data_IF_379607734172
#
_entry.id   IF_379607734172
#
_cell.length_a   1.000
_cell.length_b   1.000
_cell.length_c   1.000
_cell.angle_alpha   90.00
_cell.angle_beta   90.00
_cell.angle_gamma   90.00
#
_symmetry.space_group_name_H-M   'P 1'
#
loop_
_entity.id
_entity.type
_entity.pdbx_description
1 polymer ?
#
# COMPACT_ATOMS: atom_id res chain seq x y z
N UNK A 1 -6.83 -17.92 11.64
CA UNK A 1 -6.24 -19.06 10.76
C UNK A 1 -4.99 -19.78 10.48
N UNK A 2 -4.49 -19.14 9.93
CA UNK A 2 -2.86 -20.06 9.84
C UNK A 2 -2.68 -20.28 11.41
N UNK A 3 -2.88 -19.76 12.40
CA UNK A 3 -2.45 -20.20 14.04
C UNK A 3 -3.54 -20.74 14.57
N UNK A 4 -4.56 -21.26 13.82
CA UNK A 4 -5.50 -22.11 14.36
C UNK A 4 -5.31 -23.82 13.81
N UNK A 5 -4.57 -23.59 12.34
CA UNK A 5 -4.37 -25.06 11.78
C UNK A 5 -2.95 -25.86 12.31
N UNK A 6 -1.83 -25.29 12.82
CA UNK A 6 -0.73 -24.89 12.84
C UNK A 6 -0.21 -24.82 14.14
N UNK A 7 0.12 -26.04 14.50
CA UNK A 7 0.74 -25.87 16.47
C UNK A 7 2.37 -26.12 16.22
N UNK A 8 2.97 -26.08 15.17
CA UNK A 8 4.23 -26.13 15.42
C UNK A 8 5.09 -24.65 15.04
N UNK A 9 4.00 -24.01 13.73
CA UNK A 9 4.80 -22.67 14.04
C UNK A 9 3.71 -21.41 13.90
N UNK A 10 3.75 -20.48 14.64
CA UNK A 10 2.47 -19.07 14.80
C UNK A 10 3.21 -18.21 13.99
N UNK A 11 2.21 -17.56 13.49
CA UNK A 11 2.22 -15.82 13.29
C UNK A 11 1.86 -15.26 14.10
N UNK A 12 3.05 -14.08 14.83
CA UNK A 12 2.84 -13.03 15.80
C UNK A 12 2.45 -11.33 15.01
N UNK A 13 1.70 -11.21 15.16
CA UNK A 13 1.62 -9.53 14.48
C UNK A 13 2.43 -8.52 14.85
N UNK A 14 3.13 -8.05 14.29
CA UNK A 14 4.00 -6.58 14.44
C UNK A 14 3.61 -5.34 14.22
N UNK A 15 3.36 -4.08 14.43
CA UNK A 15 3.20 -2.49 13.63
C UNK A 15 4.36 -2.25 13.09
N UNK A 16 4.71 -1.76 12.31
CA UNK A 16 5.48 -0.96 11.43
C UNK A 16 5.07 0.37 10.85
N UNK A 17 6.03 1.06 10.83
CA UNK A 17 6.11 2.41 9.68
C UNK A 17 5.53 2.08 8.34
N UNK A 18 5.13 0.86 8.02
CA UNK A 18 4.73 0.61 6.60
C UNK A 18 5.85 -0.36 5.48
N UNK A 19 5.76 0.01 4.33
CA UNK A 19 6.75 -0.76 3.06
C UNK A 19 7.94 -0.93 3.30
N UNK A 20 8.53 0.86 3.00
CA UNK A 20 10.53 0.54 3.11
C UNK A 20 10.37 -0.20 4.28
N UNK A 21 10.46 0.19 5.67
CA UNK A 21 10.49 -0.31 7.10
C UNK A 21 10.57 -1.55 6.77
N UNK A 22 9.51 -2.01 6.08
CA UNK A 22 9.13 -3.99 6.16
C UNK A 22 9.58 -4.58 4.97
N UNK A 23 10.44 -3.72 4.33
CA UNK A 23 11.61 -4.47 3.58
C UNK A 23 12.75 -4.60 4.13
N UNK A 24 13.39 -3.19 4.56
CA UNK A 24 14.25 -2.90 5.56
C UNK A 24 14.49 -4.21 7.12
N UNK A 25 12.97 -4.53 7.27
CA UNK A 25 13.14 -5.32 8.83
C UNK A 25 13.26 -6.74 8.19
N UNK A 26 12.91 -6.87 7.20
CA UNK A 26 12.89 -8.39 6.10
C UNK A 26 14.41 -8.56 5.69
N UNK A 27 14.96 -7.96 5.24
CA UNK A 27 16.29 -7.69 4.78
C UNK A 27 17.80 -8.06 5.48
N UNK A 28 16.90 -7.49 6.52
CA UNK A 28 17.67 -7.48 7.83
C UNK A 28 17.43 -8.68 9.06
N UNK A 29 15.98 -9.52 8.24
CA UNK A 29 15.99 -10.80 8.94
C UNK A 29 14.93 -10.45 10.60
N UNK A 30 14.85 -9.05 10.78
CA UNK A 30 13.88 -8.79 11.72
C UNK A 30 12.74 -9.67 11.59
N UNK A 31 12.00 -9.63 10.88
CA UNK A 31 10.51 -10.36 10.49
C UNK A 31 10.68 -11.36 9.34
N UNK A 32 9.76 -12.27 9.99
CA UNK A 32 9.90 -13.64 8.66
C UNK A 32 8.84 -13.04 7.66
N UNK A 33 7.59 -12.68 7.68
CA UNK A 33 6.59 -11.68 6.54
C UNK A 33 6.13 -10.42 6.80
N UNK A 34 6.42 -9.68 5.89
CA UNK A 34 6.04 -8.31 5.68
C UNK A 34 4.77 -7.77 4.71
N UNK A 35 4.38 -7.38 4.44
CA UNK A 35 3.46 -6.21 3.54
C UNK A 35 4.32 -5.63 2.93
N UNK A 36 4.26 -5.38 1.78
CA UNK A 36 4.69 -3.57 0.81
C UNK A 36 4.27 -3.64 -0.27
N UNK A 37 3.93 -2.33 -0.76
CA UNK A 37 3.96 -2.02 -1.91
C UNK A 37 4.74 -2.40 -2.84
N UNK A 38 4.56 -2.71 -4.25
CA UNK A 38 5.18 -3.06 -5.15
C UNK A 38 6.18 -2.52 -6.06
N UNK A 39 6.11 -1.65 -5.76
CA UNK A 39 6.58 -0.13 -6.33
C UNK A 39 8.36 0.05 -5.09
N UNK A 40 7.82 -0.19 -4.31
CA UNK A 40 9.17 0.11 -3.20
C UNK A 40 9.73 -1.79 -2.58
N UNK A 41 8.91 -2.66 -2.85
CA UNK A 41 9.75 -3.97 -2.91
C UNK A 41 10.28 -4.29 -3.94
N UNK A 42 10.30 -3.81 -5.36
CA UNK A 42 10.82 -3.54 -6.73
C UNK A 42 12.05 -2.32 -6.58
N UNK A 43 12.01 -1.50 -6.52
CA UNK A 43 12.89 -0.30 -6.35
C UNK A 43 14.00 -1.38 -5.17
N UNK A 44 13.73 -0.95 -3.94
CA UNK A 44 14.40 -2.41 -3.21
C UNK A 44 15.53 -3.13 -3.32
N UNK A 45 14.71 -3.99 -4.01
CA UNK A 45 15.12 -5.33 -4.37
C UNK A 45 16.16 -5.56 -5.36
N UNK A 46 16.13 -3.94 -6.56
CA UNK A 46 16.93 -4.07 -7.86
C UNK A 46 17.86 -2.59 -7.42
N UNK A 47 18.05 -2.06 -6.52
CA UNK A 47 18.74 -0.68 -6.29
C UNK A 47 18.26 0.26 -6.72
N UNK A 48 17.01 0.73 -7.63
CA UNK A 48 16.50 1.79 -8.30
C UNK A 48 15.80 2.51 -7.71
N UNK A 49 15.68 3.04 -6.06
CA UNK A 49 14.62 3.51 -5.75
C UNK A 49 15.35 5.42 -5.93
N UNK A 50 14.46 6.36 -5.76
CA UNK A 50 15.08 7.33 -5.69
C UNK A 50 15.62 7.91 -4.62
N UNK A 51 15.84 7.64 -3.28
CA UNK A 51 16.53 7.75 -2.36
C UNK A 51 18.06 7.06 -2.24
N UNK A 52 18.01 5.87 -2.72
CA UNK A 52 19.42 5.25 -2.15
C UNK A 52 19.45 4.07 -3.05
N UNK A 53 20.91 3.87 -3.79
CA UNK A 53 21.07 2.58 -4.62
C UNK A 53 21.11 1.89 -3.58
N UNK A 54 21.18 1.43 -3.07
CA UNK A 54 21.07 0.65 -2.18
C UNK A 54 20.30 -0.57 -2.02
N UNK A 55 20.79 -1.79 -2.42
CA UNK A 55 19.66 -3.07 -2.45
C UNK A 55 19.69 -3.99 -1.30
N UNK A 56 18.58 -3.86 -0.91
CA UNK A 56 17.67 -5.00 0.04
C UNK A 56 16.85 -5.89 -0.75
N UNK A 57 17.86 -7.46 -0.03
CA UNK A 57 17.45 -8.31 -0.59
C UNK A 57 17.25 -9.57 0.85
N UNK A 58 16.99 -10.51 0.71
CA UNK A 58 16.78 -11.46 1.41
C UNK A 58 15.15 -11.89 1.78
N UNK A 59 14.68 -11.14 0.84
CA UNK A 59 12.84 -11.44 0.60
C UNK A 59 12.44 -11.85 -0.60
N UNK A 60 11.63 -12.68 -0.59
CA UNK A 60 10.84 -13.19 -2.06
C UNK A 60 9.76 -12.67 -2.01
N UNK A 61 8.45 -12.74 -3.05
CA UNK A 61 7.55 -12.91 -2.98
C UNK A 61 6.73 -13.97 -2.56
N UNK A 62 5.27 -13.70 -1.88
CA UNK A 62 4.06 -15.34 -1.80
C UNK A 62 3.34 -14.67 -2.91
N UNK A 63 2.58 -13.36 -2.79
CA UNK A 63 1.37 -13.18 -3.68
C UNK A 63 0.68 -11.54 -3.62
N UNK A 64 0.30 -11.66 -4.39
CA UNK A 64 -0.26 -10.17 -4.59
C UNK A 64 -1.58 -10.19 -4.02
N UNK A 65 -1.99 -9.27 -2.83
CA UNK A 65 -2.95 -9.07 -1.93
C UNK A 65 -4.37 -8.37 -2.59
N UNK A 66 -3.93 -7.05 -2.76
CA UNK A 66 -4.74 -6.32 -3.35
C UNK A 66 -4.51 -5.13 -3.91
N UNK A 67 -5.14 -3.94 -4.27
CA UNK A 67 -4.56 -2.87 -4.59
C UNK A 67 -4.94 -1.77 -3.94
N UNK A 68 -3.74 -1.19 -3.30
CA UNK A 68 -4.12 0.59 -1.85
C UNK A 68 -4.25 1.45 -3.49
N UNK A 69 -5.25 2.16 -3.11
CA UNK A 69 -5.30 3.56 -3.30
C UNK A 69 -4.88 4.46 -2.49
N UNK A 70 -3.99 5.31 -2.83
CA UNK A 70 -4.12 6.75 -2.74
C UNK A 70 -5.08 7.80 -2.38
N UNK A 71 -5.71 8.07 -1.65
CA UNK A 71 -6.72 9.02 -1.04
C UNK A 71 -6.43 9.99 -0.09
N UNK A 72 -6.75 11.42 -0.94
CA UNK A 72 -6.41 12.29 -0.29
C UNK A 72 -7.27 12.86 0.00
N UNK A 73 -7.35 13.35 1.30
CA UNK A 73 -8.25 13.65 2.28
C UNK A 73 -8.10 15.63 2.27
N UNK A 74 -9.49 15.86 2.61
CA UNK A 74 -9.48 17.29 2.44
C UNK A 74 -10.79 17.51 3.15
N UNK A 75 -10.93 18.96 4.18
CA UNK A 75 -12.14 19.42 4.87
C UNK A 75 -12.83 19.58 3.53
N UNK A 76 -14.58 18.97 3.54
CA UNK A 76 -15.44 19.71 2.46
C UNK A 76 -15.77 21.35 2.47
N UNK A 77 -15.53 21.96 3.56
CA UNK A 77 -15.66 23.46 3.61
C UNK A 77 -14.91 24.56 3.22
N UNK A 78 -13.71 23.16 2.94
CA UNK A 78 -12.24 23.88 2.40
C UNK A 78 -12.32 24.85 0.96
N UNK A 79 -11.65 25.38 0.77
CA UNK A 79 -10.98 26.14 -0.48
C UNK A 79 -10.08 25.24 -1.43
N UNK A 80 -10.07 24.14 -0.94
CA UNK A 80 -8.91 23.19 -1.50
C UNK A 80 -9.53 21.86 -2.52
N UNK A 81 -10.16 21.96 -4.12
CA UNK A 81 -10.71 21.16 -5.14
C UNK A 81 -10.17 20.24 -6.06
N UNK A 82 -8.50 20.82 -5.93
CA UNK A 82 -7.61 19.97 -6.73
C UNK A 82 -6.32 20.02 -5.81
N UNK A 83 -5.32 19.42 -6.90
CA UNK A 83 -3.79 18.94 -5.97
C UNK A 83 -3.38 20.57 -6.28
N UNK A 84 -3.38 21.77 -7.32
CA UNK A 84 -2.87 23.02 -6.95
C UNK A 84 -3.14 23.53 -5.87
N UNK A 85 -4.21 23.26 -5.24
CA UNK A 85 -4.81 24.42 -4.25
C UNK A 85 -4.30 24.08 -2.85
N UNK A 86 -3.43 23.00 -3.21
CA UNK A 86 -2.54 22.62 -1.78
C UNK A 86 -1.73 23.24 -1.50
N UNK A 87 -1.43 24.62 -3.07
CA UNK A 87 0.24 25.63 -2.50
C UNK A 87 -0.05 26.00 -0.73
N UNK A 88 1.32 25.92 -0.32
CA UNK A 88 0.83 26.89 0.25
C UNK A 88 0.05 26.30 2.19
N UNK A 89 -0.15 25.03 1.62
CA UNK A 89 -0.96 24.54 2.84
C UNK A 89 0.41 23.48 3.39
N UNK A 90 -0.63 22.91 4.67
CA UNK A 90 0.37 21.79 5.26
C UNK A 90 -0.19 20.44 4.96
N UNK A 91 0.50 19.31 5.37
CA UNK A 91 -0.22 18.44 4.41
C UNK A 91 0.01 17.18 4.89
N UNK A 92 -0.24 16.29 5.56
CA UNK A 92 0.34 14.88 6.29
C UNK A 92 0.69 13.56 5.00
N UNK A 93 1.35 13.57 5.14
CA UNK A 93 2.07 12.74 3.74
C UNK A 93 2.54 11.09 3.84
N UNK A 94 2.04 10.61 5.36
CA UNK A 94 2.11 9.46 5.98
C UNK A 94 3.61 9.57 6.83
N UNK A 95 3.64 8.00 7.24
CA UNK A 95 4.68 7.80 8.22
C UNK A 95 5.82 8.17 7.39
N UNK A 96 7.20 8.37 8.00
CA UNK A 96 8.55 7.65 7.30
C UNK A 96 8.50 6.16 7.42
N UNK A 97 9.39 5.89 6.01
CA UNK A 97 9.55 4.80 5.78
C UNK A 97 7.95 4.35 4.96
N UNK A 98 7.05 4.79 4.82
CA UNK A 98 5.62 4.05 4.42
C UNK A 98 5.43 4.62 3.02
N UNK A 99 4.90 3.40 2.36
CA UNK A 99 4.31 3.56 0.96
C UNK A 99 3.37 4.54 1.00
N UNK A 100 2.59 5.15 1.85
CA UNK A 100 2.18 6.46 1.80
C UNK A 100 3.00 7.81 1.24
N UNK A 101 4.01 7.89 2.35
CA UNK A 101 4.77 8.59 1.78
C UNK A 101 5.91 8.72 0.71
N UNK A 102 5.98 7.80 0.48
CA UNK A 102 6.42 7.45 -0.97
C UNK A 102 5.44 7.72 -2.43
N UNK A 103 4.41 7.58 -2.22
CA UNK A 103 3.04 7.70 -3.05
C UNK A 103 2.88 9.35 -3.13
N UNK A 104 2.99 10.01 -1.99
CA UNK A 104 2.55 10.97 -1.97
C UNK A 104 3.30 12.14 -2.76
N UNK A 105 4.72 12.02 -2.15
CA UNK A 105 6.09 12.36 -2.54
C UNK A 105 5.92 12.35 -4.29
N UNK A 106 5.88 11.14 -5.17
CA UNK A 106 5.73 11.42 -6.22
C UNK A 106 4.37 12.08 -7.12
N UNK A 107 3.44 12.21 -6.28
CA UNK A 107 2.16 13.03 -6.58
C UNK A 107 2.07 14.25 -6.35
N UNK A 108 3.18 14.70 -5.68
CA UNK A 108 3.50 16.29 -5.06
C UNK A 108 4.43 16.45 -6.42
N UNK A 109 5.89 15.93 -6.50
CA UNK A 109 6.51 15.94 -7.44
C UNK A 109 6.21 16.14 -9.14
N UNK A 110 4.72 15.49 -9.33
CA UNK A 110 4.13 15.03 -11.07
C UNK A 110 3.20 16.65 -11.14
N UNK A 111 2.58 16.81 -10.11
CA UNK A 111 1.97 18.00 -9.46
C UNK A 111 2.98 19.28 -9.95
N UNK A 112 4.09 19.29 -9.66
CA UNK A 112 4.90 20.76 -9.74
C UNK A 112 4.87 20.96 -7.96
N UNK A 113 4.28 20.78 -7.17
CA UNK A 113 4.54 20.83 -5.68
C UNK A 113 5.57 20.44 -4.87
N UNK A 114 6.49 21.55 -5.07
CA UNK A 114 7.96 21.26 -4.41
C UNK A 114 7.82 21.49 -2.65
N UNK A 115 8.67 21.23 -2.25
CA UNK A 115 9.22 21.21 -0.82
C UNK A 115 9.15 23.07 -0.27
N UNK A 116 9.26 23.75 -1.63
CA UNK A 116 9.05 25.44 -1.84
C UNK A 116 7.98 25.83 -1.21
N UNK A 117 6.74 25.08 -1.89
CA UNK A 117 5.24 25.67 -2.24
C UNK A 117 4.34 25.02 -1.78
N UNK A 118 4.78 23.79 -0.66
CA UNK A 118 3.90 23.01 0.43
C UNK A 118 5.15 22.68 1.42
N UNK A 119 3.76 22.63 2.64
CA UNK A 119 4.57 22.00 3.30
C UNK A 119 4.23 20.80 4.02
N UNK A 120 5.03 19.48 3.68
CA UNK A 120 5.24 18.76 4.17
C UNK A 120 5.00 18.43 5.35
N UNK A 121 4.59 17.00 6.48
CA UNK A 121 4.79 16.23 7.61
C UNK A 121 4.37 14.93 7.60
N UNK A 122 5.28 14.05 8.41
CA UNK A 122 5.25 12.97 8.67
C UNK A 122 4.42 12.67 9.61
N UNK A 123 3.26 12.30 9.66
CA UNK A 123 2.35 11.52 10.42
C UNK A 123 1.70 9.65 10.72
N UNK A 124 1.79 9.35 11.34
CA UNK A 124 1.06 8.32 11.07
C UNK A 124 -0.43 8.14 10.71
N UNK A 125 -1.65 7.15 10.69
CA UNK A 125 -2.89 7.71 10.01
C UNK A 125 -3.72 8.38 10.98
N UNK A 126 -3.28 7.81 12.50
CA UNK A 126 -4.09 8.09 13.76
C UNK A 126 -3.93 9.41 14.17
N UNK A 127 -2.34 9.74 14.35
CA UNK A 127 -2.17 11.25 14.34
C UNK A 127 -2.61 12.35 13.46
N UNK A 128 -2.61 11.59 11.87
CA UNK A 128 -2.73 12.64 10.82
C UNK A 128 -4.18 13.53 10.79
N UNK A 129 -5.40 12.05 11.48
CA UNK A 129 -6.21 12.55 11.35
C UNK A 129 -6.33 13.29 13.08
N UNK A 130 -5.92 13.30 13.93
CA UNK A 130 -6.76 13.95 15.02
C UNK A 130 -6.02 15.59 14.40
N UNK A 131 -4.75 15.54 13.70
CA UNK A 131 -4.50 16.67 13.68
C UNK A 131 -5.20 17.45 12.45
N UNK A 132 -5.64 17.14 11.66
CA UNK A 132 -6.59 17.58 10.39
C UNK A 132 -7.88 17.88 11.53
N UNK A 133 -8.65 17.49 12.35
CA UNK A 133 -9.57 17.53 12.92
C UNK A 133 -9.15 18.81 13.80
N UNK A 134 -8.37 18.81 14.46
CA UNK A 134 -7.84 19.84 15.18
C UNK A 134 -7.61 21.46 14.32
N UNK A 135 -7.52 21.26 12.84
CA UNK A 135 -7.10 22.27 11.66
C UNK A 135 -5.80 22.56 11.49
N UNK A 136 -4.79 21.63 12.19
CA UNK A 136 -3.65 21.93 11.90
C UNK A 136 -2.86 21.40 10.84
N UNK A 137 -3.10 20.54 10.34
CA UNK A 137 -3.07 20.44 8.76
C UNK A 137 -4.62 20.84 7.73
N UNK A 138 -4.25 20.53 6.54
CA UNK A 138 -5.01 21.45 5.51
C UNK A 138 -5.58 19.80 4.75
N UNK A 139 -4.46 18.81 4.55
CA UNK A 139 -4.83 17.99 3.78
C UNK A 139 -4.01 16.55 4.31
N UNK A 140 -4.36 15.11 4.51
CA UNK A 140 -3.50 13.94 4.38
C UNK A 140 -3.73 12.95 3.36
N UNK A 141 -2.56 12.56 2.87
CA UNK A 141 -2.63 11.42 1.84
C UNK A 141 -2.41 9.73 2.45
N UNK A 142 -3.03 8.82 2.57
CA UNK A 142 -3.47 7.82 2.87
C UNK A 142 -3.71 6.73 1.59
N UNK A 143 -2.66 5.86 1.17
CA UNK A 143 -1.84 4.76 0.69
C UNK A 143 -2.73 3.93 1.22
N UNK A 144 -3.64 3.09 1.03
CA UNK A 144 -3.97 1.79 1.83
C UNK A 144 -5.38 1.36 0.95
N UNK A 145 -6.10 0.30 1.19
CA UNK A 145 -7.49 -0.25 0.47
C UNK A 145 -8.36 0.61 0.60
N UNK A 146 -9.45 0.98 -0.09
CA UNK A 146 -10.64 1.11 0.34
C UNK A 146 -11.57 1.15 1.25
N UNK A 147 -12.37 1.96 1.99
CA UNK A 147 -12.82 1.48 3.16
C UNK A 147 -12.16 1.30 4.17
N UNK A 148 -10.96 2.10 4.37
CA UNK A 148 -10.30 2.30 5.15
C UNK A 148 -10.84 3.40 6.93
N UNK A 149 -10.41 2.23 7.78
CA UNK A 149 -10.81 2.75 9.06
C UNK A 149 -11.21 4.50 9.51
N UNK A 150 -9.62 4.59 9.29
CA UNK A 150 -9.33 5.94 9.75
C UNK A 150 -10.30 7.00 8.43
N UNK A 151 -10.31 6.85 7.84
CA UNK A 151 -11.04 7.95 6.84
C UNK A 151 -12.60 7.85 7.01
N UNK A 152 -12.99 6.40 7.23
CA UNK A 152 -14.62 6.03 7.72
C UNK A 152 -14.97 6.77 9.10
N UNK A 153 -14.24 6.83 10.26
CA UNK A 153 -14.17 7.45 11.47
C UNK A 153 -14.10 8.98 11.49
N UNK A 154 -12.95 9.53 10.04
CA UNK A 154 -12.88 10.67 10.22
C UNK A 154 -14.31 11.51 9.80
N UNK A 155 -14.99 10.84 8.72
CA UNK A 155 -16.16 11.18 7.61
C UNK A 155 -17.34 11.28 8.45
N UNK A 156 -17.50 10.54 9.74
CA UNK A 156 -18.34 10.69 10.68
C UNK A 156 -18.33 12.10 11.73
N UNK A 157 -16.73 12.16 11.82
CA UNK A 157 -16.46 13.54 13.04
C UNK A 157 -16.30 14.69 12.18
N UNK A 158 -16.60 14.45 10.85
CA UNK A 158 -15.91 16.08 9.63
C UNK A 158 -16.44 15.35 8.42
N UNK A 159 -17.41 16.69 7.42
CA UNK A 159 -17.66 16.31 6.17
C UNK A 159 -16.05 16.51 5.28
N UNK A 160 -15.95 15.36 4.73
CA UNK A 160 -14.98 14.98 4.01
C UNK A 160 -14.89 15.12 2.18
N UNK A 161 -14.07 15.75 1.71
CA UNK A 161 -13.53 15.69 0.28
C UNK A 161 -12.44 14.63 0.03
N UNK A 162 -12.73 13.61 -0.60
CA UNK A 162 -11.49 13.37 -1.79
C UNK A 162 -11.21 14.01 -2.71
N UNK A 163 -9.76 14.35 -3.19
CA UNK A 163 -9.30 14.66 -4.50
C UNK A 163 -9.11 14.29 -5.33
N UNK A 164 -9.51 14.69 -6.66
CA UNK A 164 -9.22 13.85 -7.74
C UNK A 164 -7.70 14.05 -8.16
N UNK A 165 -6.84 12.71 -8.65
CA UNK A 165 -5.25 12.90 -9.38
C UNK A 165 -5.98 13.64 -10.75
N UNK A 166 -5.27 14.50 -11.34
CA UNK A 166 -5.66 15.03 -12.80
C UNK A 166 -4.49 13.83 -13.54
N UNK A 167 -5.25 14.12 -15.15
CA UNK A 167 -4.97 12.95 -15.93
C UNK A 167 -3.53 13.30 -16.34
N UNK A 168 -2.91 14.88 -16.53
CA UNK A 168 -1.81 15.00 -16.67
C UNK A 168 -0.69 14.61 -15.63
N UNK A 169 -0.97 14.69 -14.23
CA UNK A 169 -0.32 13.98 -13.61
C UNK A 169 -0.46 12.32 -13.69
N UNK A 170 -1.64 11.86 -13.80
CA UNK A 170 -1.60 10.11 -13.54
C UNK A 170 -0.63 9.72 -14.65
N UNK A 171 -0.73 10.30 -15.96
CA UNK A 171 0.46 10.13 -16.98
C UNK A 171 1.86 10.21 -16.70
N UNK A 172 2.11 11.39 -15.80
CA UNK A 172 3.25 10.77 -15.57
C UNK A 172 3.63 10.32 -14.82
N UNK A 173 3.15 9.75 -13.62
CA UNK A 173 3.26 9.20 -12.61
C UNK A 173 3.28 7.44 -13.05
N UNK A 174 2.17 7.15 -14.10
CA UNK A 174 2.31 5.67 -14.92
C UNK A 174 4.22 5.85 -15.74
N UNK A 175 3.72 6.64 -16.25
CA UNK A 175 5.37 7.14 -17.28
C UNK A 175 6.73 6.79 -16.41
N UNK A 176 6.43 7.01 -15.27
CA UNK A 176 7.69 7.04 -14.54
C UNK A 176 7.71 5.98 -13.58
N UNK A 177 6.46 4.99 -13.17
CA UNK A 177 6.31 3.78 -12.62
C UNK A 177 5.61 2.83 -13.18
N UNK A 178 5.97 1.82 -13.70
CA UNK A 178 5.53 0.55 -14.52
C UNK A 178 4.34 -0.06 -13.47
N UNK A 179 4.62 0.05 -11.73
CA UNK A 179 3.59 -0.53 -10.85
C UNK A 179 2.54 0.48 -10.50
N UNK A 180 2.44 1.72 -11.03
CA UNK A 180 1.30 2.26 -10.76
C UNK A 180 0.02 2.62 -11.89
N UNK A 181 -1.08 2.45 -11.51
CA UNK A 181 -2.21 2.61 -12.12
C UNK A 181 -3.49 3.10 -11.64
N UNK A 182 -4.31 3.71 -13.29
CA UNK A 182 -5.37 4.14 -12.09
C UNK A 182 -6.45 3.64 -11.60
N UNK A 183 -6.53 4.09 -10.15
CA UNK A 183 -7.98 3.48 -9.62
C UNK A 183 -9.25 4.41 -9.31
N UNK A 184 -10.31 3.95 -9.68
CA UNK A 184 -11.18 4.65 -9.32
C UNK A 184 -12.40 3.82 -7.69
N UNK A 185 -11.74 5.03 -7.17
CA UNK A 185 -12.80 4.77 -5.51
C UNK A 185 -14.30 5.07 -6.14
N UNK A 186 -15.33 4.20 -5.88
CA UNK A 186 -16.11 4.49 -6.37
C UNK A 186 -17.30 5.38 -5.22
N UNK A 187 -18.28 6.01 -5.88
CA UNK A 187 -19.02 7.08 -5.25
C UNK A 187 -19.63 6.54 -3.98
N UNK A 188 -19.83 7.35 -3.10
CA UNK A 188 -20.29 6.14 -1.77
C UNK A 188 -19.61 5.62 -1.22
N UNK A 189 -18.31 5.47 -1.10
CA UNK A 189 -17.57 4.46 -0.36
C UNK A 189 -16.93 5.35 1.01
N UNK A 190 -17.22 6.54 1.28
CA UNK A 190 -17.03 7.22 2.25
C UNK A 190 -18.76 7.94 2.67
N UNK A 191 -18.70 8.22 3.80
CA UNK A 191 -19.77 9.08 4.33
C UNK A 191 -19.54 10.63 3.84
N UNK A 192 -20.54 11.15 2.74
CA UNK A 192 -20.76 12.36 2.50
C UNK A 192 -20.04 12.42 0.81
N UNK A 193 -18.90 11.19 0.37
CA UNK A 193 -19.02 11.04 -0.59
C UNK A 193 -19.90 10.63 -1.75
N UNK A 194 -20.23 11.88 -2.47
CA UNK A 194 -21.18 11.51 -3.66
C UNK A 194 -20.91 11.02 -5.37
N UNK A 195 -19.58 11.44 -5.70
CA UNK A 195 -18.74 10.86 -6.68
C UNK A 195 -17.47 10.00 -6.69
N UNK A 196 -17.48 9.44 -7.39
CA UNK A 196 -16.13 9.08 -8.27
C UNK A 196 -15.10 9.49 -7.90
N UNK A 197 -13.87 8.91 -7.04
CA UNK A 197 -12.87 9.62 -7.37
C UNK A 197 -11.49 8.57 -8.46
N UNK A 198 -10.85 9.26 -9.05
CA UNK A 198 -9.84 8.81 -9.51
C UNK A 198 -8.57 9.29 -9.20
N UNK A 199 -7.54 8.40 -8.92
CA UNK A 199 -6.50 8.46 -8.00
C UNK A 199 -5.43 7.35 -8.60
N UNK A 200 -4.34 7.29 -7.33
CA UNK A 200 -3.48 6.06 -8.07
C UNK A 200 -3.55 5.13 -7.40
N UNK A 201 -3.57 3.90 -8.03
CA UNK A 201 -3.56 2.28 -7.42
C UNK A 201 -1.95 1.83 -7.65
N UNK A 202 -1.77 1.48 -6.37
CA UNK A 202 -0.85 0.37 -6.41
C UNK A 202 -0.49 -1.32 -5.76
N UNK A 203 -0.29 -2.07 -6.07
CA UNK A 203 -0.18 -3.57 -5.44
C UNK A 203 0.53 -3.89 -4.37
N UNK A 204 -0.49 -4.26 -3.59
CA UNK A 204 -0.16 -4.61 -2.16
C UNK A 204 0.12 -6.14 -2.10
N UNK A 205 1.99 -6.52 -1.90
CA UNK A 205 2.23 -7.88 -1.69
C UNK A 205 2.53 -8.20 -0.51
N UNK A 206 2.39 -9.84 -0.66
CA UNK A 206 3.16 -10.38 0.72
C UNK A 206 4.08 -11.05 0.62
N UNK A 207 5.19 -10.83 1.41
CA UNK A 207 7.03 -11.21 1.33
C UNK A 207 7.31 -11.84 1.91
N UNK A 208 8.31 -12.71 2.28
CA UNK A 208 8.73 -13.65 3.25
C UNK A 208 10.14 -13.42 2.91
N UNK A 209 10.79 -13.47 4.36
CA UNK A 209 12.23 -13.83 4.64
C UNK A 209 12.53 -15.39 3.76
N UNK A 210 13.77 -15.26 2.43
CA UNK A 210 14.14 -16.11 1.83
C UNK A 210 15.08 -17.16 2.76
N UNK A 211 14.79 -16.86 4.37
CA UNK A 211 15.53 -17.96 5.14
C UNK A 211 14.52 -18.92 5.34
N UNK A 212 12.90 -18.55 5.29
CA UNK A 212 12.12 -19.54 6.14
C UNK A 212 12.03 -20.24 4.87
N UNK A 213 11.75 -21.84 5.38
CA UNK A 213 11.40 -23.21 4.57
C UNK A 213 10.51 -23.12 3.71
N UNK A 214 10.70 -24.04 2.56
CA UNK A 214 9.97 -24.11 1.30
C UNK A 214 8.58 -24.37 2.07
N UNK A 215 8.56 -25.74 3.02
CA UNK A 215 7.17 -26.02 3.36
C UNK A 215 6.81 -25.26 4.24
N UNK A 216 7.32 -24.33 5.55
CA UNK A 216 6.40 -23.30 5.82
C UNK A 216 5.86 -22.37 5.03
N UNK A 217 6.59 -21.64 3.98
CA UNK A 217 6.20 -20.73 3.21
C UNK A 217 4.71 -21.18 1.87
N UNK A 218 5.38 -22.75 1.90
CA UNK A 218 4.07 -23.75 1.08
C UNK A 218 2.73 -23.53 2.20
N UNK A 219 2.82 -24.02 2.85
CA UNK A 219 1.74 -23.92 4.13
C UNK A 219 1.26 -22.50 4.36
N UNK A 220 1.73 -21.41 4.23
CA UNK A 220 1.27 -20.06 4.21
C UNK A 220 0.48 -19.72 3.04
N UNK A 221 1.12 -20.22 2.00
CA UNK A 221 0.54 -19.71 0.47
C UNK A 221 -0.90 -20.25 0.38
N UNK A 222 -0.72 -22.10 0.99
CA UNK A 222 -2.16 -22.95 1.13
C UNK A 222 -2.98 -21.81 1.99
N UNK A 223 -3.04 -21.41 3.32
CA UNK A 223 -3.57 -20.78 4.13
C UNK A 223 -4.46 -19.86 3.49
N UNK A 224 -3.53 -18.70 2.74
CA UNK A 224 -3.87 -17.63 2.40
C UNK A 224 -5.36 -18.03 1.14
N UNK A 225 -5.03 -18.72 0.03
CA UNK A 225 -5.69 -19.41 -0.59
C UNK A 225 -6.92 -20.10 -0.34
N UNK A 226 -6.76 -21.22 0.69
CA UNK A 226 -7.91 -22.13 0.51
C UNK A 226 -8.81 -21.27 1.78
N UNK A 227 -8.34 -20.42 2.33
CA UNK A 227 -9.36 -19.48 3.22
C UNK A 227 -9.76 -17.81 2.88
N UNK A 228 -9.42 -17.97 1.34
CA UNK A 228 -9.81 -16.40 0.95
C UNK A 228 -10.90 -15.87 0.94
N UNK A 229 -12.05 -16.67 1.11
CA UNK A 229 -13.56 -16.11 1.27
C UNK A 229 -13.97 -15.90 2.99
N UNK A 230 -12.96 -16.22 4.01
CA UNK A 230 -13.07 -15.94 5.37
C UNK A 230 -11.98 -15.03 5.60
N UNK A 231 -11.05 -14.74 5.15
CA UNK A 231 -10.43 -13.52 5.55
C UNK A 231 -10.71 -12.23 4.46
N UNK A 232 -11.80 -12.56 3.20
CA UNK A 232 -12.67 -11.47 2.81
C UNK A 232 -13.66 -10.71 3.85
N UNK A 233 -14.40 -11.80 4.16
CA UNK A 233 -15.20 -11.83 5.18
C UNK A 233 -14.56 -10.90 6.86
N UNK A 234 -13.22 -11.02 7.10
CA UNK A 234 -12.66 -10.89 7.60
C UNK A 234 -12.33 -8.95 7.81
N UNK A 235 -12.25 -8.62 6.32
CA UNK A 235 -12.05 -7.49 6.31
C UNK A 235 -12.97 -6.43 5.32
N UNK A 236 -12.91 -5.27 5.39
CA UNK A 236 -13.50 -4.19 5.02
C UNK A 236 -12.73 -4.05 3.62
N UNK A 237 -11.94 -4.19 3.24
CA UNK A 237 -10.75 -4.27 1.90
C UNK A 237 -10.89 -5.23 1.24
N UNK A 238 -11.44 -5.08 0.28
CA UNK A 238 -11.76 -6.47 -0.92
C UNK A 238 -10.31 -6.93 -1.41
N UNK A 239 -10.02 -7.83 -1.26
CA UNK A 239 -8.95 -8.45 -0.86
C UNK A 239 -8.76 -9.01 -2.42
N UNK A 240 -9.89 -9.76 -3.08
CA UNK A 240 -9.60 -10.29 -4.31
C UNK A 240 -8.95 -11.69 -4.63
N UNK A 241 -8.44 -11.82 -3.74
CA UNK A 241 -7.64 -12.92 -3.60
C UNK A 241 -8.09 -14.11 -4.29
N UNK A 242 -7.65 -13.93 -5.81
CA UNK A 242 -7.45 -15.39 -6.68
C UNK A 242 -5.96 -16.11 -6.90
N UNK A 243 -5.96 -17.37 -6.66
CA UNK A 243 -4.77 -17.69 -7.48
C UNK A 243 -4.40 -17.56 -8.24
N UNK A 244 -5.38 -17.51 -9.23
CA UNK A 244 -4.94 -16.77 -10.96
C UNK A 244 -4.30 -15.91 -11.58
N UNK A 245 -4.83 -14.63 -10.53
CA UNK A 245 -4.04 -13.14 -10.59
C UNK A 245 -3.30 -12.85 -9.55
N UNK A 246 -2.79 -13.91 -8.84
CA UNK A 246 -2.10 -13.46 -7.13
C UNK A 246 -0.56 -13.41 -7.64
N UNK A 247 -0.32 -14.08 -8.71
CA UNK A 247 1.15 -13.81 -9.37
C UNK A 247 1.36 -12.24 -10.17
N UNK A 248 0.32 -11.73 -10.43
CA UNK A 248 0.32 -10.59 -11.52
C UNK A 248 0.97 -9.26 -10.82
N UNK A 249 1.54 -9.16 -11.72
CA UNK A 249 2.50 -7.41 -11.28
C UNK A 249 3.64 -7.71 -10.27
N UNK A 250 3.97 -9.10 -9.97
CA UNK A 250 5.18 -9.13 -9.21
C UNK A 250 6.42 -9.75 -10.18
N UNK A 251 7.70 -8.48 -9.91
CA UNK A 251 8.66 -8.67 -10.79
C UNK A 251 9.96 -9.04 -9.92
N UNK A 252 9.95 -9.23 -8.57
CA UNK A 252 10.84 -10.16 -8.02
C UNK A 252 10.75 -11.44 -7.72
N UNK A 253 11.54 -12.21 -7.34
CA UNK A 253 11.55 -13.45 -7.54
C UNK A 253 10.65 -13.93 -6.16
N UNK A 254 9.70 -15.16 -6.81
CA UNK A 254 8.96 -15.92 -5.59
C UNK A 254 9.53 -16.50 -4.54
N UNK A 255 9.00 -16.65 -3.62
CA UNK A 255 9.63 -17.61 -2.63
C UNK A 255 9.60 -18.95 -3.24
N UNK A 256 10.23 -20.26 -2.85
CA UNK A 256 10.42 -21.71 -3.34
C UNK A 256 9.12 -22.17 -2.89
N UNK A 257 8.70 -21.84 -1.87
CA UNK A 257 7.48 -22.46 -0.96
C UNK A 257 5.72 -22.30 -1.84
N UNK A 258 6.27 -21.07 -2.15
CA UNK A 258 4.84 -20.35 -2.95
C UNK A 258 5.05 -20.83 -4.34
N UNK A 259 6.09 -20.70 -5.27
CA UNK A 259 6.28 -21.33 -6.09
C UNK A 259 5.87 -22.89 -6.43
N UNK A 260 6.39 -23.56 -4.95
CA UNK A 260 5.63 -24.79 -5.45
C UNK A 260 4.26 -24.98 -5.16
N UNK A 261 3.48 -24.28 -4.38
CA UNK A 261 2.03 -24.10 -4.56
C UNK A 261 0.99 -23.88 -5.68
N UNK A 262 2.09 -22.34 -6.22
CA UNK A 262 1.23 -22.46 -7.76
C UNK A 262 1.89 -23.29 -8.95
N UNK A 263 2.78 -24.01 -8.41
CA UNK A 263 3.10 -25.03 -9.83
C UNK A 263 2.13 -26.15 -9.29
N UNK A 264 1.60 -26.68 -8.70
CA UNK A 264 0.21 -27.75 -7.94
C UNK A 264 -0.57 -27.37 -9.00
N UNK A 265 -1.13 -25.98 -9.12
CA UNK A 265 -1.82 -25.45 -9.37
C UNK A 265 -2.02 -24.87 -11.19
N UNK A 266 -0.72 -25.67 -11.92
CA UNK A 266 -0.60 -25.29 -12.99
C UNK A 266 -0.30 -23.75 -13.37
N UNK A 267 0.10 -22.83 -12.57
CA UNK A 267 1.20 -21.84 -12.85
C UNK A 267 2.11 -21.77 -12.25
N UNK A 268 2.82 -21.25 -13.46
CA UNK A 268 4.74 -20.95 -13.08
C UNK A 268 5.07 -19.57 -12.83
N UNK A 269 5.72 -19.23 -12.24
CA UNK A 269 6.35 -18.22 -11.71
C UNK A 269 8.26 -18.15 -11.04
N UNK A 270 8.59 -16.91 -11.55
CA UNK A 270 9.69 -16.59 -11.12
C UNK A 270 10.54 -16.76 -10.05
N UNK A 271 11.78 -17.69 -9.84
CA UNK A 271 12.35 -18.04 -8.36
C UNK A 271 13.71 -17.34 -8.54
N UNK A 272 14.23 -17.33 -10.20
CA UNK A 272 15.70 -16.67 -9.59
C UNK A 272 15.76 -14.78 -10.64
#
# INVERSE_FOLDING_TARGET
IFNQDNTASKIELKNTAGSAANIRLLSGRYIDLGIAQMDIADSAYNGNGPSDEKKYQGYKAIATLYTEACQIVVKEDSDIYSLNDLQGKTVSIGSEESGSESNAKQILKYSGLTDEIIKTVNLDYSDAAQEFTAGKIDALFITAGIKTTVIEELSKECDVRLLNIDDNCMDKLKAACPFYSEYIIPAYTYNGQTESVKTLGVKSVLLASDSLSKDTVKQITSSLFDNSKQLQYATSVDLNLNISNAAEGITIPFHAGAAAYYSEHGIDVITE
#
